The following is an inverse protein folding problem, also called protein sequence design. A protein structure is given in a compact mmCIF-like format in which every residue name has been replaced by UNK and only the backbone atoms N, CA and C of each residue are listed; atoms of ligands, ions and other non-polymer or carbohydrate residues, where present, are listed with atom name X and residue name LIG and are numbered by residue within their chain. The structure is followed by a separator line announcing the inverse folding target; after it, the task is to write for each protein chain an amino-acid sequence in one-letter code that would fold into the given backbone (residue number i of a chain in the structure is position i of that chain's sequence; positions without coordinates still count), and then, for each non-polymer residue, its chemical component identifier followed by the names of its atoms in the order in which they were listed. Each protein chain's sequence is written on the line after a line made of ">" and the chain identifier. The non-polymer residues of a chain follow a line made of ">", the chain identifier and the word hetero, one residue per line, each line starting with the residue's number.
data_IF_783231766257
#
_entry.id   IF_783231766257
#
_cell.length_a   1.000
_cell.length_b   1.000
_cell.length_c   1.000
_cell.angle_alpha   90.00
_cell.angle_beta   90.00
_cell.angle_gamma   90.00
#
_symmetry.space_group_name_H-M   'P 1'
#
loop_
_entity.id
_entity.type
_entity.pdbx_description
1 polymer ?
#
# COMPACT_ATOMS: atom_id res chain seq x y z
N UNK A 1 3.39 -5.98 12.43
CA UNK A 1 3.23 -4.88 13.29
C UNK A 1 1.37 -4.55 12.79
N UNK A 2 0.48 -5.23 13.90
CA UNK A 2 -0.85 -5.14 13.94
C UNK A 2 -1.40 -4.07 15.02
N UNK A 3 -2.26 -2.99 14.35
CA UNK A 3 -2.90 -2.19 15.27
C UNK A 3 -4.87 -2.17 14.95
N UNK A 4 -4.96 -2.49 16.43
CA UNK A 4 -6.84 -2.29 16.32
C UNK A 4 -7.82 -1.43 15.77
N UNK A 5 -6.78 -0.22 15.97
CA UNK A 5 -7.06 0.81 15.13
C UNK A 5 -6.44 1.89 14.21
N UNK A 6 -5.69 2.82 14.42
CA UNK A 6 -4.57 3.58 13.39
C UNK A 6 -3.26 3.04 14.19
N UNK A 7 -2.60 2.98 13.16
CA UNK A 7 -1.10 2.62 13.15
C UNK A 7 -0.15 3.77 12.63
N UNK A 8 0.52 4.48 13.72
CA UNK A 8 0.91 5.82 12.63
C UNK A 8 2.48 5.57 12.98
N UNK A 9 3.68 5.93 11.68
CA UNK A 9 5.19 5.49 11.89
C UNK A 9 5.12 6.90 11.60
N UNK A 10 6.09 7.65 12.33
CA UNK A 10 6.39 8.53 12.07
C UNK A 10 8.01 9.07 12.33
N UNK A 11 8.77 7.72 12.72
CA UNK A 11 10.46 7.39 12.33
C UNK A 11 10.67 6.43 12.45
N UNK A 12 12.42 6.33 13.09
CA UNK A 12 12.86 5.23 13.29
C UNK A 12 13.23 4.38 11.96
N UNK A 13 13.73 2.96 12.67
CA UNK A 13 13.93 1.90 11.70
C UNK A 13 13.67 0.52 11.83
N UNK A 14 12.32 0.26 10.81
CA UNK A 14 11.22 -1.58 11.45
C UNK A 14 11.69 -2.03 9.91
N UNK A 15 12.79 -3.09 10.79
CA UNK A 15 12.18 -4.49 9.79
C UNK A 15 11.28 -5.72 9.96
N UNK A 16 10.48 -5.79 9.38
CA UNK A 16 9.68 -7.20 9.22
C UNK A 16 10.01 -7.99 8.32
N UNK A 17 11.01 -9.30 8.78
CA UNK A 17 11.31 -10.40 7.91
C UNK A 17 10.39 -11.35 7.33
N UNK A 18 9.27 -11.39 8.15
CA UNK A 18 8.18 -12.38 7.78
C UNK A 18 7.30 -12.33 8.79
N UNK A 19 5.80 -12.06 7.69
CA UNK A 19 5.03 -11.76 8.70
C UNK A 19 3.54 -11.79 7.56
N UNK A 20 2.24 -12.49 7.95
CA UNK A 20 1.07 -12.60 6.76
C UNK A 20 1.05 -11.43 6.65
N UNK A 21 0.53 -10.17 7.20
CA UNK A 21 0.53 -9.02 7.05
C UNK A 21 1.87 -7.79 7.48
N UNK A 22 2.58 -7.23 6.88
CA UNK A 22 3.70 -6.82 7.62
C UNK A 22 3.48 -5.48 8.42
N UNK A 23 2.70 -4.79 7.74
CA UNK A 23 1.45 -3.74 8.80
C UNK A 23 0.63 -3.46 8.79
N UNK A 24 -0.41 -3.69 9.87
CA UNK A 24 -1.66 -3.45 9.91
C UNK A 24 -2.69 -2.38 10.58
N UNK A 25 -3.55 -2.29 9.91
CA UNK A 25 -4.76 -1.50 10.79
C UNK A 25 -5.74 -0.88 10.58
N UNK A 26 -6.75 -0.42 11.01
CA UNK A 26 -8.35 0.40 10.23
C UNK A 26 -7.50 1.29 9.29
N UNK A 27 -6.56 2.04 9.68
CA UNK A 27 -5.58 3.19 8.91
C UNK A 27 -4.51 3.32 9.05
N UNK A 28 -3.78 3.41 8.17
CA UNK A 28 -1.96 3.39 8.32
C UNK A 28 -1.50 4.60 7.78
N UNK A 29 -0.93 5.08 8.91
CA UNK A 29 0.03 6.79 8.11
C UNK A 29 1.43 6.53 8.70
N UNK A 30 1.98 6.68 7.45
CA UNK A 30 3.76 6.74 7.59
C UNK A 30 3.95 8.10 6.97
N UNK A 31 4.72 8.96 7.97
CA UNK A 31 5.36 10.06 7.85
C UNK A 31 6.51 10.13 7.77
N UNK A 32 7.60 9.09 8.23
CA UNK A 32 8.60 9.14 8.08
C UNK A 32 9.19 7.76 8.50
N UNK A 33 10.52 7.49 8.63
CA UNK A 33 11.34 6.02 9.20
C UNK A 33 11.50 5.64 7.84
N UNK A 34 12.62 4.40 8.44
CA UNK A 34 12.90 3.81 7.12
C UNK A 34 12.51 2.42 7.50
N UNK A 35 11.71 1.59 6.53
CA UNK A 35 10.68 0.60 6.70
C UNK A 35 11.47 -0.55 5.52
N UNK A 36 11.26 -1.73 6.30
CA UNK A 36 11.90 -2.98 5.38
C UNK A 36 10.53 -3.99 5.77
N UNK A 37 9.87 -4.07 4.87
CA UNK A 37 9.16 -5.25 5.19
C UNK A 37 8.34 -6.46 3.95
N UNK A 38 8.62 -7.53 4.51
CA UNK A 38 8.63 -8.35 4.19
C UNK A 38 7.40 -9.33 4.44
N UNK A 39 6.05 -9.54 3.56
CA UNK A 39 4.98 -10.42 4.19
C UNK A 39 4.79 -11.36 3.01
N UNK A 40 4.22 -12.41 3.49
CA UNK A 40 3.69 -14.00 2.78
C UNK A 40 2.37 -13.43 2.03
N UNK A 41 1.40 -12.50 2.55
CA UNK A 41 -0.14 -11.96 2.19
C UNK A 41 0.18 -10.31 1.72
N UNK A 42 -0.27 -9.53 2.07
CA UNK A 42 -0.12 -8.04 2.05
C UNK A 42 0.43 -7.46 2.73
N UNK A 43 1.49 -6.76 2.45
CA UNK A 43 2.32 -5.71 2.73
C UNK A 43 2.09 -4.93 4.14
N UNK A 44 1.13 -3.93 3.51
CA UNK A 44 0.35 -2.99 4.12
C UNK A 44 -0.90 -3.09 4.11
N UNK A 45 -2.44 -3.63 5.03
CA UNK A 45 -2.87 -3.83 5.26
C UNK A 45 -3.92 -2.62 5.68
N UNK A 46 -4.73 -1.93 5.05
CA UNK A 46 -5.90 -1.04 6.03
C UNK A 46 -7.53 -1.67 5.79
N UNK A 47 -8.35 -2.31 6.94
CA UNK A 47 -9.08 -3.02 6.62
C UNK A 47 -9.71 -2.75 8.22
N UNK A 48 -11.19 -2.96 8.11
CA UNK A 48 -12.13 -2.79 9.24
C UNK A 48 -13.50 -3.28 8.59
N UNK A 49 -14.09 -4.21 9.71
CA UNK A 49 -15.48 -4.82 9.65
C UNK A 49 -16.72 -3.17 10.50
N UNK A 50 -15.79 -2.58 10.77
CA UNK A 50 -16.30 -1.17 11.83
C UNK A 50 -17.55 -0.72 10.57
N UNK A 51 -18.56 0.02 11.34
CA UNK A 51 -19.71 0.83 10.13
C UNK A 51 -18.71 2.20 10.57
N UNK A 52 -18.53 2.96 9.42
CA UNK A 52 -18.10 4.35 9.34
C UNK A 52 -16.82 4.71 9.59
N UNK A 53 -16.03 3.41 9.80
CA UNK A 53 -14.48 3.66 9.93
C UNK A 53 -13.74 4.31 9.03
N UNK A 54 -13.18 5.08 9.16
CA UNK A 54 -12.28 5.77 7.83
C UNK A 54 -11.38 4.68 7.71
N UNK A 55 -10.88 4.01 6.38
CA UNK A 55 -9.65 3.12 5.99
C UNK A 55 -8.97 4.17 4.89
N UNK A 56 -7.80 4.16 5.18
CA UNK A 56 -6.82 4.38 4.21
C UNK A 56 -5.32 3.84 4.87
N UNK A 57 -4.70 4.21 3.40
CA UNK A 57 -3.17 3.50 3.74
C UNK A 57 -2.68 5.43 3.23
N UNK A 58 -2.04 6.08 4.21
CA UNK A 58 -1.45 7.07 3.84
C UNK A 58 0.06 7.72 4.04
N UNK A 59 1.07 7.95 2.85
CA UNK A 59 2.63 8.11 3.23
C UNK A 59 2.58 9.27 2.82
N UNK A 60 3.55 10.12 4.01
CA UNK A 60 3.61 11.28 3.69
C UNK A 60 5.44 11.57 3.87
N UNK A 61 5.80 10.27 3.98
CA UNK A 61 7.20 10.56 4.33
C UNK A 61 7.90 9.37 4.42
N UNK A 62 9.41 8.79 4.51
CA UNK A 62 9.81 7.88 4.61
C UNK A 62 10.59 7.20 3.35
N UNK A 63 11.15 6.14 4.09
CA UNK A 63 12.02 5.13 2.85
C UNK A 63 11.26 3.95 3.26
N UNK A 64 10.24 3.73 2.20
CA UNK A 64 9.66 2.57 2.68
C UNK A 64 9.86 1.06 1.38
N UNK A 65 10.35 -0.29 2.24
CA UNK A 65 10.70 -1.32 0.89
C UNK A 65 9.59 -1.95 1.30
N UNK A 66 8.56 -2.60 0.20
CA UNK A 66 7.72 -3.62 0.55
C UNK A 66 7.97 -4.61 -0.46
N UNK A 67 7.77 -5.68 0.09
CA UNK A 67 8.23 -7.22 -0.42
C UNK A 67 7.34 -8.28 -0.23
N UNK A 68 6.31 -9.04 -1.00
CA UNK A 68 4.99 -9.78 -0.97
C UNK A 68 5.56 -11.28 -1.28
N UNK A 69 5.06 -12.31 -0.93
CA UNK A 69 5.23 -13.35 -1.33
C UNK A 69 4.34 -13.83 -3.02
N UNK A 70 4.58 -14.96 -2.96
CA UNK A 70 3.59 -15.25 -4.73
C UNK A 70 2.52 -15.60 -3.83
N UNK A 71 1.35 -16.01 -5.26
CA UNK A 71 -0.46 -15.76 -4.84
C UNK A 71 -1.00 -14.85 -4.67
N UNK A 72 -2.23 -14.52 -4.06
CA UNK A 72 -3.15 -13.59 -4.35
C UNK A 72 -2.69 -12.34 -3.01
N UNK A 73 -1.52 -11.68 -3.81
CA UNK A 73 -0.97 -10.94 -2.96
C UNK A 73 -0.76 -9.76 -2.92
N UNK A 74 -0.79 -8.82 -2.49
CA UNK A 74 -1.01 -7.22 -2.46
C UNK A 74 0.05 -6.63 -1.84
N UNK A 75 1.59 -5.40 -2.36
CA UNK A 75 1.75 -4.74 -1.60
C UNK A 75 1.19 -4.16 -0.63
N UNK A 76 0.64 -3.50 -1.01
CA UNK A 76 -0.41 -2.09 -0.78
C UNK A 76 -2.26 -2.95 -0.84
N UNK A 77 -2.44 -2.75 0.13
CA UNK A 77 -4.24 -3.43 0.25
C UNK A 77 -4.46 -2.83 1.15
N UNK A 78 -5.78 -1.49 0.55
CA UNK A 78 -6.76 -0.91 1.40
C UNK A 78 -8.39 -0.93 1.26
N UNK A 79 -9.31 -1.34 2.11
CA UNK A 79 -10.71 -1.58 1.46
C UNK A 79 -11.14 -0.10 2.03
N UNK A 80 -10.17 1.01 2.11
CA UNK A 80 -10.61 2.11 1.29
C UNK A 80 -9.96 2.93 0.81
N UNK A 81 -8.80 4.24 1.09
CA UNK A 81 -8.16 5.32 -0.07
C UNK A 81 -6.67 4.86 0.31
N UNK A 82 -5.94 5.53 -0.52
CA UNK A 82 -4.71 5.25 -0.71
C UNK A 82 -3.90 6.31 -1.16
N UNK A 83 -3.71 7.26 -0.27
CA UNK A 83 -3.13 8.42 -0.14
C UNK A 83 -1.44 8.52 -0.18
N UNK A 84 -0.79 9.33 -1.18
CA UNK A 84 0.34 9.66 -0.91
C UNK A 84 0.82 10.58 -1.31
N UNK A 85 1.73 11.40 -0.50
CA UNK A 85 1.95 13.10 -0.75
C UNK A 85 3.58 13.03 -0.85
N UNK A 86 4.42 12.07 0.02
CA UNK A 86 5.96 12.39 -0.13
C UNK A 86 6.43 11.16 0.35
N UNK A 87 7.82 11.01 0.20
CA UNK A 87 8.18 9.40 0.61
C UNK A 87 8.98 8.65 -0.99
N UNK A 88 9.52 7.48 -0.10
CA UNK A 88 9.67 6.81 -1.47
C UNK A 88 9.67 5.23 -0.99
N UNK A 89 8.30 4.65 -1.88
CA UNK A 89 7.76 3.77 -2.27
C UNK A 89 8.33 2.41 -2.85
N UNK A 90 9.16 1.56 -2.68
CA UNK A 90 9.69 0.66 -3.55
C UNK A 90 9.04 -1.01 -3.21
N UNK A 91 8.73 -1.29 -4.24
CA UNK A 91 7.55 -2.52 -4.11
C UNK A 91 8.34 -3.54 -4.91
N UNK A 92 8.00 -4.78 -4.37
CA UNK A 92 8.54 -6.24 -5.01
C UNK A 92 7.43 -6.80 -5.04
N UNK A 93 6.70 -7.08 -6.05
CA UNK A 93 5.73 -8.08 -5.88
C UNK A 93 5.16 -8.61 -7.39
N UNK A 94 4.93 -9.80 -7.34
CA UNK A 94 4.87 -10.73 -8.28
C UNK A 94 3.54 -10.89 -8.93
N UNK A 95 2.62 -10.24 -8.22
CA UNK A 95 1.48 -10.18 -8.34
C UNK A 95 0.53 -8.80 -8.71
N UNK A 96 0.33 -8.15 -7.24
CA UNK A 96 -0.38 -6.91 -7.63
C UNK A 96 0.57 -6.03 -6.57
N UNK A 97 0.69 -4.59 -6.85
CA UNK A 97 1.58 -3.39 -6.27
C UNK A 97 0.34 -2.95 -5.07
N UNK A 98 -1.03 -2.80 -5.85
CA UNK A 98 -1.82 -1.93 -5.56
C UNK A 98 -3.57 -2.62 -5.69
N UNK A 99 -4.33 -2.45 -4.33
CA UNK A 99 -5.68 -2.96 -4.19
C UNK A 99 -6.43 -1.94 -3.46
N UNK A 100 -7.17 -1.37 -4.27
CA UNK A 100 -7.36 -0.85 -2.93
C UNK A 100 -9.46 -0.19 -3.60
N UNK A 101 -10.57 -0.27 -2.79
CA UNK A 101 -11.61 -0.52 -2.75
C UNK A 101 -12.02 1.25 -2.86
N UNK A 102 -11.60 2.23 -2.39
CA UNK A 102 -11.89 3.89 -2.21
C UNK A 102 -11.09 4.51 -3.84
N UNK A 103 -10.71 5.36 -3.40
CA UNK A 103 -9.76 6.29 -4.35
C UNK A 103 -8.34 6.44 -3.99
N UNK A 104 -7.03 6.51 -4.78
CA UNK A 104 -6.00 6.73 -4.92
C UNK A 104 -5.41 8.19 -4.97
N UNK A 105 -4.63 8.70 -4.55
CA UNK A 105 -4.18 9.91 -4.39
C UNK A 105 -2.60 10.05 -4.92
N UNK A 106 -1.93 10.39 -5.85
CA UNK A 106 -0.40 10.47 -5.53
C UNK A 106 -0.10 11.98 -6.35
N UNK A 107 0.37 12.24 -5.05
CA UNK A 107 0.65 13.96 -5.36
C UNK A 107 2.37 14.45 -5.26
N UNK A 108 3.12 13.41 -4.39
CA UNK A 108 4.40 13.73 -4.13
C UNK A 108 4.84 12.39 -3.75
N UNK A 109 6.12 12.18 -3.77
CA UNK A 109 7.29 11.09 -3.64
C UNK A 109 7.55 10.39 -5.06
N UNK A 110 8.35 9.15 -4.41
CA UNK A 110 8.23 8.37 -5.64
C UNK A 110 7.90 7.07 -5.31
N UNK A 111 7.24 6.25 -6.80
CA UNK A 111 7.16 5.19 -6.42
C UNK A 111 8.09 4.45 -7.37
N UNK A 112 8.13 3.05 -7.14
CA UNK A 112 8.72 2.02 -8.24
C UNK A 112 8.41 0.62 -8.11
N UNK A 113 8.08 -0.34 -8.95
CA UNK A 113 7.16 -1.37 -8.52
C UNK A 113 8.20 -2.34 -9.79
N UNK A 114 8.65 -3.15 -8.92
CA UNK A 114 10.13 -4.10 -9.45
C UNK A 114 11.14 -3.38 -10.43
N UNK A 115 11.65 -2.04 -9.72
CA UNK A 115 12.75 -1.46 -10.64
C UNK A 115 12.30 -0.67 -10.92
N UNK A 116 10.90 -0.64 -11.44
CA UNK A 116 10.55 0.23 -12.70
C UNK A 116 9.71 1.71 -11.97
N UNK A 117 9.28 2.60 -12.30
CA UNK A 117 8.96 3.87 -11.72
C UNK A 117 8.00 4.00 -11.85
N UNK A 118 6.79 4.04 -11.28
CA UNK A 118 5.21 4.49 -11.54
C UNK A 118 5.08 6.08 -11.39
N UNK A 119 4.48 6.56 -11.88
CA UNK A 119 3.31 7.30 -12.02
C UNK A 119 1.80 8.31 -11.11
N UNK A 120 1.87 6.59 -11.37
CA UNK A 120 0.61 6.41 -10.39
C UNK A 120 -0.17 5.53 -10.17
N UNK A 121 -1.23 5.43 -9.17
CA UNK A 121 -1.47 4.49 -7.94
C UNK A 121 -2.90 4.13 -8.83
N UNK A 122 -2.58 2.75 -9.63
CA UNK A 122 -3.64 2.34 -10.05
C UNK A 122 -4.04 0.88 -9.39
N UNK A 123 -5.59 0.30 -9.09
CA UNK A 123 -5.31 -1.32 -8.81
C UNK A 123 -5.11 -2.44 -9.87
N UNK A 124 -4.34 -3.24 -8.95
CA UNK A 124 -3.42 -4.15 -9.67
C UNK A 124 -4.10 -5.64 -10.01
N UNK A 125 -4.20 -5.96 -8.79
CA UNK A 125 -5.06 -7.40 -8.49
C UNK A 125 -6.17 -7.49 -8.91
N UNK A 126 -6.16 -9.14 -9.21
CA UNK A 126 -7.59 -9.84 -10.14
C UNK A 126 -8.88 -9.08 -9.47
N UNK A 127 -9.50 -8.66 -8.51
CA UNK A 127 -10.24 -7.68 -8.75
C UNK A 127 -10.52 -6.58 -8.85
N UNK A 128 -9.40 -5.78 -8.88
CA UNK A 128 -9.10 -4.67 -9.55
C UNK A 128 -9.56 -4.09 -10.45
N UNK A 129 -9.81 -4.33 -11.75
CA UNK A 129 -9.73 -4.11 -13.07
C UNK A 129 -10.77 -2.84 -12.86
N UNK A 130 -10.68 -2.76 -12.36
CA UNK A 130 -11.75 -1.34 -12.30
C UNK A 130 -11.20 -0.84 -13.31
N UNK A 131 -10.72 -0.93 -13.47
CA UNK A 131 -10.83 -0.55 -14.19
C UNK A 131 -10.40 0.54 -14.84
N UNK A 132 -10.42 0.79 -14.68
CA UNK A 132 -10.21 1.43 -15.35
C UNK A 132 -10.34 1.94 -15.54
N UNK A 133 -10.42 2.18 -15.46
CA UNK A 133 -10.15 2.69 -15.38
C UNK A 133 -10.07 3.29 -14.88
N UNK A 134 -10.38 3.32 -14.72
CA UNK A 134 -10.12 3.56 -15.02
C UNK A 134 -9.56 3.97 -14.89
N UNK A 135 -9.53 4.14 -14.10
CA UNK A 135 -9.53 3.58 -14.27
C UNK A 135 -8.77 4.37 -14.33
N UNK A 136 -8.69 4.86 -14.13
CA UNK A 136 -8.66 4.90 -14.35
C UNK A 136 -8.52 4.72 -15.57
N UNK A 137 -7.69 4.97 -14.93
CA UNK A 137 -7.73 5.07 -15.54
C UNK A 137 -7.12 4.56 -16.15
N UNK A 138 -6.43 4.40 -15.98
CA UNK A 138 -6.60 3.92 -16.72
C UNK A 138 -5.84 3.76 -17.57
N UNK A 139 -5.57 3.72 -17.41
CA UNK A 139 -5.07 3.23 -18.04
C UNK A 139 -5.09 2.41 -18.16
N UNK A 140 -4.35 2.13 -17.81
CA UNK A 140 -4.77 1.43 -18.34
C UNK A 140 -4.01 0.75 -18.27
N UNK A 141 -4.03 0.42 -17.61
CA UNK A 141 -4.10 0.07 -17.19
C UNK A 141 -4.15 -0.10 -16.97
N UNK A 142 -4.32 -0.91 -16.81
CA UNK A 142 -4.81 -1.06 -16.78
C UNK A 142 -4.85 -1.01 -16.51
#
# INVERSE_FOLDING_TARGET
>A
LHASNAAVIDGGTITVKSSVEALEGTNVTINGGTLDLYATDDGINAASTATGAEIFIKITGGDIKVEVGQGDTDALDSNGDIIMTGGNLAITSTVSAFDFDGKASYTGGTITVNGQTRTEITADGPGGGGAPGGQGGGPGGH
#
